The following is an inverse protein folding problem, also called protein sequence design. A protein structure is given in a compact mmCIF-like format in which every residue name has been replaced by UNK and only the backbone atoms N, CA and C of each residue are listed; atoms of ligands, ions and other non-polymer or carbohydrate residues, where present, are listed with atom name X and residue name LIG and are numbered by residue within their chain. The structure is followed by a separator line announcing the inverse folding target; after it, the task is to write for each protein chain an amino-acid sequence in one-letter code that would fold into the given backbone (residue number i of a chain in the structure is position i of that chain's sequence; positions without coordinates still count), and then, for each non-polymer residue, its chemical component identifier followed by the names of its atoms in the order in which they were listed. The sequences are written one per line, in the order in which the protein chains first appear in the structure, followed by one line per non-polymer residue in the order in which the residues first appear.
data_IF_770865768943
#
_entry.id   IF_770865768943
#
_cell.length_a   1.000
_cell.length_b   1.000
_cell.length_c   1.000
_cell.angle_alpha   90.00
_cell.angle_beta   90.00
_cell.angle_gamma   90.00
#
_symmetry.space_group_name_H-M   'P 1'
#
loop_
_entity.id
_entity.type
_entity.pdbx_description
1 polymer ?
#
# COMPACT_ATOMS: atom_id res chain seq x y z
N UNK A 1 8.65 -26.45 14.98
CA UNK A 1 8.77 -27.41 14.14
C UNK A 1 9.42 -27.70 12.73
N UNK A 2 8.97 -25.91 12.08
CA UNK A 2 9.06 -26.21 10.84
C UNK A 2 10.63 -26.06 10.21
N UNK A 3 11.24 -25.32 11.27
CA UNK A 3 12.48 -25.42 10.81
C UNK A 3 13.56 -26.35 10.89
N UNK A 4 13.38 -27.63 11.34
CA UNK A 4 13.91 -29.33 11.62
C UNK A 4 13.37 -29.51 10.27
N UNK A 5 12.10 -29.52 9.59
CA UNK A 5 11.72 -29.93 8.76
C UNK A 5 12.02 -29.66 7.57
N UNK A 6 12.52 -27.85 7.45
CA UNK A 6 13.40 -27.18 6.16
C UNK A 6 14.96 -27.46 6.43
N UNK A 7 15.08 -27.76 7.22
CA UNK A 7 16.82 -28.56 7.11
C UNK A 7 16.59 -29.67 6.61
N UNK A 8 16.02 -30.94 6.93
CA UNK A 8 16.44 -31.87 6.59
C UNK A 8 15.58 -31.91 5.08
N UNK A 9 14.82 -31.25 4.53
CA UNK A 9 14.51 -31.03 3.14
C UNK A 9 15.81 -30.20 1.78
N UNK A 10 16.41 -29.10 2.95
CA UNK A 10 17.80 -29.26 2.31
C UNK A 10 18.62 -30.56 2.41
N UNK A 11 19.18 -31.00 2.98
CA UNK A 11 19.95 -32.09 2.83
C UNK A 11 19.68 -33.13 1.70
N UNK A 12 18.94 -33.39 1.23
CA UNK A 12 18.05 -34.16 0.33
C UNK A 12 17.98 -33.34 -1.01
N UNK A 13 17.96 -32.14 -1.10
CA UNK A 13 18.46 -31.46 -2.32
C UNK A 13 19.63 -31.28 -3.11
N UNK A 14 19.72 -31.73 -4.32
CA UNK A 14 21.25 -31.01 -5.08
C UNK A 14 21.30 -29.89 -5.34
N UNK A 15 22.58 -29.67 -5.34
CA UNK A 15 23.41 -28.50 -5.08
C UNK A 15 22.62 -26.97 -5.62
N UNK A 16 22.50 -26.71 -6.84
CA UNK A 16 21.87 -26.21 -7.80
C UNK A 16 20.57 -26.17 -6.95
N UNK A 17 19.52 -26.81 -6.73
CA UNK A 17 18.70 -26.47 -6.07
C UNK A 17 18.55 -25.63 -4.91
N UNK A 18 19.95 -25.72 -4.07
CA UNK A 18 19.68 -24.92 -2.81
C UNK A 18 20.27 -23.50 -3.02
N UNK A 19 21.00 -23.15 -4.33
CA UNK A 19 21.40 -22.02 -4.88
C UNK A 19 19.50 -21.24 -4.73
N UNK A 20 18.75 -22.08 -5.31
CA UNK A 20 17.15 -21.82 -6.00
C UNK A 20 16.67 -21.19 -4.42
N UNK A 21 16.84 -22.15 -3.28
CA UNK A 21 16.51 -21.90 -2.39
C UNK A 21 17.09 -20.85 -1.32
N UNK A 22 18.14 -20.47 -2.05
CA UNK A 22 18.62 -19.42 -1.17
C UNK A 22 18.26 -18.08 -1.55
N UNK A 23 18.15 -17.83 -2.88
CA UNK A 23 17.89 -16.73 -3.26
C UNK A 23 16.07 -16.36 -3.36
N UNK A 24 15.58 -17.53 -2.52
CA UNK A 24 13.99 -17.55 -2.30
C UNK A 24 14.10 -16.60 -1.38
N UNK A 25 15.23 -17.43 0.24
CA UNK A 25 15.26 -16.78 1.34
C UNK A 25 15.54 -15.27 1.34
N UNK A 26 16.44 -14.89 0.44
CA UNK A 26 16.63 -13.73 -0.10
C UNK A 26 15.66 -12.84 0.05
N UNK A 27 14.40 -13.30 -1.06
CA UNK A 27 13.31 -12.67 -1.44
C UNK A 27 12.60 -12.19 -0.57
N UNK A 28 12.37 -13.46 0.56
CA UNK A 28 10.83 -13.12 0.88
C UNK A 28 11.69 -12.67 2.07
N UNK A 29 13.02 -12.23 2.68
CA UNK A 29 13.55 -11.32 3.46
C UNK A 29 13.11 -10.13 2.82
N UNK A 30 13.14 -10.05 1.36
CA UNK A 30 13.34 -8.29 1.00
C UNK A 30 11.94 -7.80 1.23
N UNK A 31 10.68 -8.90 0.64
CA UNK A 31 9.44 -8.88 0.44
C UNK A 31 8.90 -8.47 2.17
N UNK A 32 9.36 -9.49 3.42
CA UNK A 32 8.96 -8.81 4.83
C UNK A 32 9.33 -7.53 4.73
N UNK A 33 10.40 -6.65 4.63
CA UNK A 33 11.14 -6.16 4.29
C UNK A 33 10.26 -4.57 4.19
N UNK A 34 9.52 -4.97 3.13
CA UNK A 34 8.94 -4.06 2.29
C UNK A 34 7.74 -3.86 2.78
N UNK A 35 7.11 -4.91 3.35
CA UNK A 35 5.66 -4.79 3.71
C UNK A 35 5.51 -4.10 5.37
N UNK A 36 6.27 -4.39 5.50
CA UNK A 36 6.74 -3.63 7.01
C UNK A 36 7.03 -2.01 6.69
N UNK A 37 6.88 -1.83 5.43
CA UNK A 37 6.99 -0.41 5.03
C UNK A 37 5.99 -0.28 4.15
N UNK A 38 4.79 -0.95 4.36
CA UNK A 38 3.54 -0.85 3.50
C UNK A 38 2.29 -0.87 4.24
N UNK A 39 3.05 -0.57 5.81
CA UNK A 39 2.53 0.23 6.50
C UNK A 39 2.43 1.59 5.64
N UNK A 40 1.20 1.92 5.14
CA UNK A 40 1.09 2.80 3.79
C UNK A 40 1.49 4.15 4.57
N UNK A 41 2.46 4.63 5.16
CA UNK A 41 2.60 5.95 5.95
C UNK A 41 1.79 7.75 5.41
N UNK A 42 0.41 7.76 6.36
CA UNK A 42 -0.88 8.30 5.84
C UNK A 42 -0.08 9.57 4.46
N UNK A 43 -0.34 9.46 3.64
CA UNK A 43 -0.06 10.33 2.18
C UNK A 43 -0.44 11.80 3.30
N UNK A 44 0.63 12.57 3.56
CA UNK A 44 0.93 13.89 4.23
C UNK A 44 0.03 14.53 3.28
N UNK A 45 -1.50 15.37 3.83
CA UNK A 45 -2.60 16.33 2.82
C UNK A 45 -1.52 17.05 2.54
N UNK A 46 -1.38 18.20 1.35
CA UNK A 46 -0.64 19.16 0.74
C UNK A 46 -1.71 20.27 0.78
N UNK A 47 -1.45 21.26 1.99
CA UNK A 47 -2.21 22.33 2.12
C UNK A 47 -3.00 23.13 -0.13
N UNK A 48 -3.46 23.83 -0.27
CA UNK A 48 -3.21 23.91 -1.68
C UNK A 48 -3.55 22.94 -2.78
N UNK A 49 -3.55 21.94 -3.05
CA UNK A 49 -3.15 20.75 -3.75
C UNK A 49 -4.36 21.09 -5.21
N UNK A 50 -5.64 21.54 -4.67
CA UNK A 50 -6.50 21.93 -6.13
C UNK A 50 -6.35 23.46 -6.36
N UNK A 51 -5.30 24.05 -5.91
CA UNK A 51 -4.86 26.02 -5.79
C UNK A 51 -5.23 25.76 -7.37
N UNK A 52 -5.97 26.43 -8.09
CA UNK A 52 -6.07 27.22 -9.58
C UNK A 52 -6.69 25.46 -10.68
N UNK A 53 -7.18 24.74 -10.00
CA UNK A 53 -8.03 23.47 -10.90
C UNK A 53 -9.48 24.05 -10.92
N UNK A 54 -10.16 24.53 -9.92
CA UNK A 54 -11.59 24.87 -10.43
C UNK A 54 -11.62 26.36 -10.31
N UNK A 55 -12.18 26.56 -10.74
CA UNK A 55 -13.38 28.29 -10.89
C UNK A 55 -14.50 28.10 -10.33
N UNK A 56 -14.89 28.95 -9.16
CA UNK A 56 -15.66 29.23 -8.21
C UNK A 56 -17.45 29.91 -9.27
N UNK A 57 -18.21 29.33 -9.33
CA UNK A 57 -19.19 30.40 -9.95
C UNK A 57 -19.48 31.29 -9.43
N UNK A 58 -20.19 32.17 -10.21
CA UNK A 58 -20.21 33.66 -9.11
C UNK A 58 -21.73 33.57 -8.20
N UNK A 59 -22.42 32.31 -8.45
CA UNK A 59 -23.64 31.54 -7.51
C UNK A 59 -23.49 30.62 -6.62
N UNK A 60 -22.14 30.18 -6.81
CA UNK A 60 -21.95 29.31 -5.49
C UNK A 60 -22.49 29.03 -3.99
N UNK A 61 -22.84 30.37 -3.43
CA UNK A 61 -23.38 30.39 -2.27
C UNK A 61 -25.02 30.82 -2.31
N UNK A 62 -25.10 30.56 -3.90
CA UNK A 62 -26.56 30.44 -3.70
C UNK A 62 -27.39 29.06 -3.50
N UNK A 63 -28.47 29.14 -2.44
CA UNK A 63 -29.55 28.15 -2.08
C UNK A 63 -29.87 27.01 -3.37
N UNK A 64 -29.57 26.10 -3.57
CA UNK A 64 -29.56 25.10 -4.21
C UNK A 64 -31.25 24.87 -4.33
N UNK A 65 -31.60 24.48 -5.56
CA UNK A 65 -33.30 24.48 -5.93
C UNK A 65 -33.92 23.20 -4.96
N UNK A 66 -33.48 22.29 -4.91
CA UNK A 66 -33.24 20.55 -4.18
C UNK A 66 -33.22 20.96 -3.03
N UNK A 67 -32.90 21.77 -2.24
CA UNK A 67 -32.71 21.96 -0.71
C UNK A 67 -33.94 23.23 -0.41
N UNK A 68 -34.38 23.83 -1.03
CA UNK A 68 -35.12 25.17 -0.72
C UNK A 68 -36.30 24.76 0.66
N UNK A 69 -36.66 23.13 0.78
CA UNK A 69 -37.93 22.59 1.25
C UNK A 69 -36.87 22.84 2.71
N UNK A 70 -35.67 22.35 3.24
CA UNK A 70 -34.89 22.05 3.87
C UNK A 70 -34.25 23.80 4.80
N UNK A 71 -34.19 24.73 4.08
CA UNK A 71 -34.19 25.64 4.74
C UNK A 71 -35.35 26.57 5.19
N UNK A 72 -35.66 26.64 6.81
CA UNK A 72 -36.61 27.66 7.28
C UNK A 72 -37.01 28.74 6.99
#
# INVERSE_FOLDING_TARGET
MTEKLIFSQLYQLPEHLKVEVLHYIAFLIKEQASEVHQVRKPKKRTFGSAKGKYQLAPDFDAPLDDFKEYMP
#
